data_IF_524248296689
#
_entry.id   IF_524248296689
#
_cell.length_a   1.000
_cell.length_b   1.000
_cell.length_c   1.000
_cell.angle_alpha   90.00
_cell.angle_beta   90.00
_cell.angle_gamma   90.00
#
_symmetry.space_group_name_H-M   'P 1'
#
loop_
_entity.id
_entity.type
_entity.pdbx_description
1 polymer ?
#
# COMPACT_ATOMS: atom_id res chain seq x y z
N UNK A 1 0.23 8.75 27.70
CA UNK A 1 0.26 9.88 26.91
C UNK A 1 -0.80 11.48 27.63
N UNK A 2 -2.15 11.14 27.51
CA UNK A 2 -2.38 12.34 28.82
C UNK A 2 -1.77 12.78 30.22
N UNK A 3 -1.87 11.49 31.00
CA UNK A 3 -1.14 11.40 32.64
C UNK A 3 0.12 12.43 32.58
N UNK A 4 1.34 12.01 31.06
CA UNK A 4 2.29 12.62 31.07
C UNK A 4 2.84 13.79 30.49
N UNK A 5 1.25 14.70 29.53
CA UNK A 5 1.46 15.34 28.84
C UNK A 5 1.18 16.57 30.38
N UNK A 6 0.56 16.03 30.98
CA UNK A 6 -0.69 16.98 32.01
C UNK A 6 0.79 17.29 33.10
N UNK A 7 1.31 16.23 33.45
CA UNK A 7 2.43 16.56 34.13
C UNK A 7 3.92 17.62 33.74
N UNK A 8 3.86 17.64 32.45
CA UNK A 8 4.39 18.32 31.66
C UNK A 8 3.79 19.84 31.56
N UNK A 9 2.75 20.16 32.28
CA UNK A 9 2.41 20.88 32.44
C UNK A 9 1.21 21.49 31.31
N UNK A 10 1.38 20.59 30.00
CA UNK A 10 0.15 21.24 28.85
C UNK A 10 -1.55 20.73 28.81
N UNK A 11 -2.12 21.75 28.34
CA UNK A 11 -3.70 21.43 28.11
C UNK A 11 -3.99 20.66 27.27
N UNK A 12 -4.21 19.68 27.39
CA UNK A 12 -4.79 18.61 26.71
C UNK A 12 -6.10 18.35 26.30
N UNK A 13 -6.48 18.18 25.26
CA UNK A 13 -7.83 18.27 24.59
C UNK A 13 -8.05 16.78 23.41
N UNK A 14 -8.55 15.58 24.16
CA UNK A 14 -8.52 14.43 24.24
C UNK A 14 -9.45 14.08 23.16
N UNK A 15 -10.68 14.77 22.70
CA UNK A 15 -11.33 14.68 21.32
C UNK A 15 -11.94 16.14 21.18
N UNK A 16 -11.83 16.83 20.17
CA UNK A 16 -12.09 17.99 19.65
C UNK A 16 -13.54 18.17 19.19
N UNK A 17 -13.49 16.94 18.66
CA UNK A 17 -14.83 17.06 17.96
C UNK A 17 -16.12 16.79 19.27
N UNK A 18 -16.29 16.08 20.42
CA UNK A 18 -16.73 16.32 21.63
C UNK A 18 -16.94 18.07 22.15
N UNK A 19 -15.82 18.69 21.85
CA UNK A 19 -15.60 20.03 22.79
C UNK A 19 -16.66 20.89 21.16
N UNK A 20 -16.87 20.57 20.19
CA UNK A 20 -16.93 21.71 19.12
C UNK A 20 -18.76 21.13 18.48
N UNK A 21 -19.44 20.49 20.02
CA UNK A 21 -20.80 20.24 19.83
C UNK A 21 -21.68 21.70 19.56
N UNK A 22 -21.38 22.04 18.27
CA UNK A 22 -22.76 22.72 18.02
C UNK A 22 -21.93 23.50 16.50
N UNK A 23 -20.90 22.80 15.77
CA UNK A 23 -20.39 23.89 15.15
C UNK A 23 -19.54 24.84 15.70
N UNK A 24 -19.77 25.18 16.72
CA UNK A 24 -18.65 26.45 17.06
C UNK A 24 -17.22 25.54 17.68
N UNK A 25 -16.58 26.34 16.58
CA UNK A 25 -15.02 26.14 16.93
C UNK A 25 -14.26 27.13 18.35
N UNK A 26 -14.98 27.77 18.61
CA UNK A 26 -14.74 29.12 19.73
C UNK A 26 -14.09 28.39 20.92
N UNK A 27 -14.90 27.42 21.55
CA UNK A 27 -14.15 26.47 22.85
C UNK A 27 -12.68 26.25 22.42
N UNK A 28 -12.43 25.73 21.44
CA UNK A 28 -11.01 25.42 21.32
C UNK A 28 -10.24 26.73 20.77
N UNK A 29 -10.21 27.47 20.00
CA UNK A 29 -9.94 28.65 19.91
C UNK A 29 -9.25 29.61 21.22
N UNK A 30 -10.58 29.90 22.31
CA UNK A 30 -10.47 30.07 23.40
C UNK A 30 -9.49 29.59 24.32
N UNK A 31 -9.49 28.06 24.37
CA UNK A 31 -8.36 27.39 25.23
C UNK A 31 -7.27 27.62 24.56
N UNK A 32 -6.77 27.28 23.31
CA UNK A 32 -5.89 27.31 22.39
C UNK A 32 -5.42 28.70 22.72
N UNK A 33 -5.51 30.20 22.68
CA UNK A 33 -5.48 31.63 22.81
C UNK A 33 -4.97 31.46 24.28
N UNK A 34 -5.71 31.26 25.01
CA UNK A 34 -5.26 30.97 26.48
C UNK A 34 -4.16 30.72 26.82
N UNK A 35 -4.00 29.10 26.24
CA UNK A 35 -2.82 28.34 26.45
C UNK A 35 -1.48 28.74 26.18
N UNK A 36 -1.49 30.13 24.96
CA UNK A 36 -0.30 30.60 24.04
C UNK A 36 -0.11 31.92 25.29
N UNK A 37 -1.24 32.64 25.96
CA UNK A 37 -1.06 33.85 26.78
C UNK A 37 -0.18 32.87 28.11
N UNK A 38 -0.53 32.03 28.66
CA UNK A 38 -0.34 31.56 29.74
C UNK A 38 1.08 30.21 29.44
N UNK A 39 1.39 30.71 27.85
CA UNK A 39 2.58 30.00 27.59
C UNK A 39 2.98 28.31 28.40
N UNK A 40 1.94 27.81 27.77
CA UNK A 40 2.06 26.17 28.42
C UNK A 40 1.19 25.66 27.08
N UNK A 41 1.91 24.56 26.70
CA UNK A 41 2.12 23.52 25.50
C UNK A 41 0.41 23.41 25.63
N UNK A 42 -0.13 23.40 24.13
CA UNK A 42 -1.09 22.74 23.61
C UNK A 42 -1.62 21.57 23.16
N UNK A 43 -2.04 20.51 23.39
CA UNK A 43 -2.21 19.27 22.57
C UNK A 43 -3.66 19.24 22.28
N UNK A 44 -3.86 18.42 21.04
CA UNK A 44 -5.34 18.43 20.76
C UNK A 44 -5.33 17.41 19.85
N UNK A 45 -6.16 16.03 20.17
CA UNK A 45 -6.53 15.21 19.37
C UNK A 45 -7.82 16.09 18.25
N UNK A 46 -8.09 15.96 17.04
CA UNK A 46 -9.04 16.34 15.85
C UNK A 46 -9.19 15.42 15.03
N UNK A 47 -10.21 15.18 14.32
CA UNK A 47 -10.46 14.90 13.37
C UNK A 47 -10.47 15.69 12.03
N UNK A 48 -10.24 14.86 10.91
CA UNK A 48 -9.92 15.96 9.42
C UNK A 48 -11.09 17.19 9.69
N UNK A 49 -12.17 16.73 9.59
CA UNK A 49 -13.29 17.72 9.85
C UNK A 49 -13.30 18.91 10.52
N UNK A 50 -13.41 18.50 12.46
CA UNK A 50 -13.24 19.63 12.88
C UNK A 50 -11.76 20.31 12.78
N UNK A 51 -10.60 19.93 12.22
CA UNK A 51 -9.54 20.23 12.22
C UNK A 51 -9.70 20.89 11.13
N UNK A 52 -10.37 20.82 9.56
CA UNK A 52 -10.93 21.64 8.60
C UNK A 52 -11.48 22.93 8.95
N UNK A 53 -12.66 23.07 10.25
CA UNK A 53 -13.30 23.64 10.40
C UNK A 53 -12.47 25.10 11.61
N UNK A 54 -11.61 24.25 12.19
CA UNK A 54 -10.62 25.25 12.87
C UNK A 54 -9.86 26.09 11.91
N UNK A 55 -9.41 25.73 10.58
CA UNK A 55 -8.80 26.41 9.77
C UNK A 55 -9.23 27.59 9.01
N UNK A 56 -10.55 27.29 8.34
CA UNK A 56 -11.72 27.92 8.06
C UNK A 56 -12.30 29.05 8.80
N UNK A 57 -11.97 29.42 10.36
CA UNK A 57 -12.64 30.13 11.17
C UNK A 57 -11.58 31.04 11.50
N UNK A 58 -10.28 30.74 11.32
CA UNK A 58 -9.74 32.10 11.77
C UNK A 58 -8.12 31.67 10.43
N UNK A 59 -8.51 32.33 9.50
CA UNK A 59 -7.35 32.31 7.79
C UNK A 59 -6.18 33.68 8.34
N UNK A 60 -6.24 34.41 9.48
CA UNK A 60 -5.15 35.10 9.64
C UNK A 60 -4.12 34.39 10.53
N UNK A 61 -4.88 33.74 11.31
CA UNK A 61 -3.84 33.45 12.29
C UNK A 61 -3.09 32.12 11.64
N UNK A 62 -1.33 32.88 11.43
CA UNK A 62 0.01 32.64 11.44
C UNK A 62 -0.06 30.66 11.81
N UNK A 63 -0.44 31.00 12.79
CA UNK A 63 -0.42 28.68 13.48
C UNK A 63 -1.59 28.31 12.78
N UNK A 64 -2.42 28.62 12.24
CA UNK A 64 -3.33 28.04 11.43
C UNK A 64 -2.97 27.88 9.79
N UNK A 65 -2.54 28.83 9.19
CA UNK A 65 -1.42 28.29 8.15
C UNK A 65 -0.53 27.94 8.00
N UNK A 66 0.38 27.37 9.27
CA UNK A 66 1.17 26.71 9.64
C UNK A 66 0.56 25.10 9.67
N UNK A 67 -0.58 24.94 10.42
CA UNK A 67 -1.21 23.49 10.21
C UNK A 67 -1.22 23.07 8.83
N UNK A 68 -2.15 24.00 8.52
CA UNK A 68 -2.36 23.75 6.93
C UNK A 68 -1.42 23.59 6.04
N UNK A 69 -0.37 24.47 6.04
CA UNK A 69 0.85 23.73 5.71
C UNK A 69 1.71 22.67 5.76
N UNK A 70 1.64 22.10 7.10
CA UNK A 70 1.82 21.07 7.39
C UNK A 70 0.81 19.46 6.84
N UNK A 71 -0.55 20.08 6.76
CA UNK A 71 -1.54 19.23 6.45
C UNK A 71 -1.22 19.02 4.51
N UNK A 72 -1.01 20.21 3.95
CA UNK A 72 -0.64 19.61 2.45
C UNK A 72 0.58 18.77 2.22
N UNK A 73 1.82 19.22 2.95
CA UNK A 73 3.17 18.65 3.34
C UNK A 73 3.01 17.22 4.39
N UNK A 74 1.96 16.45 4.07
CA UNK A 74 2.04 15.15 5.26
C UNK A 74 3.70 14.19 5.31
N UNK A 75 3.86 13.96 3.80
CA UNK A 75 4.89 13.58 3.48
C UNK A 75 6.07 13.97 2.65
N UNK A 76 7.35 13.87 2.69
CA UNK A 76 8.16 14.30 1.96
C UNK A 76 8.68 13.48 0.95
N UNK A 77 9.56 13.71 -0.12
CA UNK A 77 10.65 13.03 -0.94
C UNK A 77 11.58 14.04 -1.14
N UNK A 78 12.57 12.54 -1.24
CA UNK A 78 14.20 13.18 -1.78
C UNK A 78 14.51 13.77 -0.32
N UNK A 79 15.92 14.51 -0.47
CA UNK A 79 16.53 14.80 1.01
C UNK A 79 15.64 16.19 1.66
N UNK A 80 15.96 16.26 3.11
CA UNK A 80 15.46 16.85 4.17
C UNK A 80 15.89 18.38 3.64
N UNK A 81 15.18 19.19 3.32
CA UNK A 81 14.72 20.63 3.46
C UNK A 81 14.63 21.59 4.50
N UNK A 82 14.67 22.55 4.70
CA UNK A 82 14.46 23.75 6.26
C UNK A 82 12.96 23.77 6.18
N UNK A 83 12.29 24.02 4.91
CA UNK A 83 10.92 23.85 4.98
C UNK A 83 10.13 22.73 5.37
N UNK A 84 11.02 21.62 6.14
CA UNK A 84 10.27 20.79 6.78
C UNK A 84 10.11 20.97 7.74
N UNK A 85 11.34 21.90 8.75
CA UNK A 85 11.08 21.96 10.22
C UNK A 85 9.66 23.09 10.50
N UNK A 86 9.25 22.82 12.01
CA UNK A 86 8.57 23.64 12.16
C UNK A 86 8.52 24.45 13.56
N UNK A 87 8.29 25.43 13.61
CA UNK A 87 8.65 26.63 14.79
C UNK A 87 7.27 26.33 16.10
N UNK A 88 7.77 25.20 16.87
CA UNK A 88 6.27 25.81 18.10
C UNK A 88 5.28 25.10 17.98
N UNK A 89 5.10 24.31 16.77
CA UNK A 89 3.64 24.12 16.45
C UNK A 89 3.98 22.88 15.94
N UNK A 90 3.63 20.96 15.94
CA UNK A 90 3.51 19.51 14.81
C UNK A 90 2.28 19.37 15.03
N UNK A 91 1.70 19.13 13.93
CA UNK A 91 1.09 18.32 13.42
C UNK A 91 1.31 16.88 13.30
N UNK A 92 0.90 16.08 14.03
CA UNK A 92 0.72 14.77 13.80
C UNK A 92 -0.39 13.83 12.90
N UNK A 93 -0.14 13.44 11.55
CA UNK A 93 -1.47 12.98 10.86
C UNK A 93 -1.04 11.22 11.15
N UNK A 94 -2.05 10.84 11.95
CA UNK A 94 -1.75 9.23 12.39
C UNK A 94 -2.44 8.63 11.16
N UNK A 95 -3.05 8.91 10.14
CA UNK A 95 -3.42 8.29 8.98
C UNK A 95 -2.46 7.63 7.99
N UNK A 96 -1.00 8.17 8.58
CA UNK A 96 -0.49 7.93 7.72
C UNK A 96 0.51 6.45 8.49
N UNK A 97 0.47 6.19 9.91
CA UNK A 97 0.39 5.04 10.44
C UNK A 97 -0.13 3.71 9.81
N UNK A 98 0.33 2.81 10.03
CA UNK A 98 -0.04 1.58 9.40
C UNK A 98 -0.56 0.67 10.55
N UNK A 99 -1.46 0.69 10.98
CA UNK A 99 -1.93 -0.34 12.25
C UNK A 99 -1.46 -1.96 12.69
N UNK A 100 -0.71 -2.36 11.01
CA UNK A 100 -0.45 -3.50 10.60
C UNK A 100 1.06 -3.78 10.92
N UNK A 101 1.76 -2.24 11.93
CA UNK A 101 2.60 -2.65 12.66
C UNK A 101 2.82 -3.89 13.29
N UNK A 102 3.79 -4.61 13.88
CA UNK A 102 4.10 -5.76 14.76
C UNK A 102 3.64 -5.29 15.78
N UNK A 103 4.24 -4.11 16.51
CA UNK A 103 4.37 -3.43 17.54
C UNK A 103 2.40 -3.45 17.92
N UNK A 104 1.94 -3.25 17.15
CA UNK A 104 0.56 -2.98 17.48
C UNK A 104 -0.27 -3.81 17.43
N UNK A 105 0.35 -4.98 16.36
CA UNK A 105 -0.24 -6.27 16.32
C UNK A 105 -0.63 -7.15 17.61
N UNK A 106 1.34 -7.06 18.33
CA UNK A 106 1.05 -7.90 19.41
C UNK A 106 0.37 -7.54 20.34
N UNK A 107 0.62 -6.04 20.66
CA UNK A 107 0.00 -5.46 21.75
C UNK A 107 -1.77 -5.46 21.98
N UNK A 108 -2.35 -5.46 20.58
CA UNK A 108 -3.59 -5.91 20.66
C UNK A 108 -4.07 -7.22 21.00
N UNK A 109 -3.23 -8.52 20.30
CA UNK A 109 -3.40 -9.74 20.55
C UNK A 109 -2.84 -9.83 22.11
N UNK A 110 -1.92 -9.35 22.97
CA UNK A 110 -1.69 -9.16 24.35
C UNK A 110 -2.87 -8.89 24.83
N UNK A 111 -3.42 -7.29 24.68
CA UNK A 111 -4.93 -6.65 25.83
C UNK A 111 -5.55 -7.60 25.83
N UNK A 112 -6.27 -8.40 24.36
CA UNK A 112 -6.83 -9.17 24.29
C UNK A 112 -7.04 -10.44 24.78
N UNK A 113 -5.76 -11.29 25.09
CA UNK A 113 -5.28 -11.99 25.72
C UNK A 113 -5.31 -12.17 27.24
N UNK A 114 -5.10 -10.86 27.85
CA UNK A 114 -4.73 -10.54 28.79
C UNK A 114 -6.14 -10.18 30.22
N UNK A 115 -7.11 -9.99 29.42
CA UNK A 115 -8.67 -9.73 29.69
C UNK A 115 -9.40 -10.43 30.50
N UNK A 116 -9.23 -10.18 31.42
CA UNK A 116 -10.07 -10.72 32.73
C UNK A 116 -11.30 -11.81 32.32
N UNK A 117 -12.19 -10.84 32.12
CA UNK A 117 -13.57 -11.61 31.38
C UNK A 117 -13.39 -12.77 30.15
N UNK A 118 -12.51 -12.23 29.20
CA UNK A 118 -11.98 -13.48 28.73
C UNK A 118 -11.40 -14.56 29.19
N UNK A 119 -10.55 -14.39 29.75
CA UNK A 119 -9.96 -15.83 30.44
C UNK A 119 -10.83 -16.51 31.40
N UNK A 120 -11.95 -15.81 31.92
CA UNK A 120 -12.76 -16.27 32.82
C UNK A 120 -13.60 -17.32 31.47
N UNK A 121 -14.85 -16.28 30.59
CA UNK A 121 -15.07 -17.09 29.76
C UNK A 121 -14.56 -18.36 28.98
N UNK A 122 -12.96 -18.09 28.24
CA UNK A 122 -12.58 -19.04 27.68
C UNK A 122 -12.23 -20.04 28.81
N UNK A 123 -11.49 -19.79 29.76
CA UNK A 123 -11.43 -21.33 30.77
C UNK A 123 -12.75 -21.74 31.35
N UNK A 124 -13.76 -21.32 31.87
CA UNK A 124 -14.64 -21.08 32.50
C UNK A 124 -15.88 -22.05 31.42
N UNK A 125 -15.43 -21.99 29.63
CA UNK A 125 -16.68 -22.48 29.27
C UNK A 125 -16.39 -23.98 28.79
N UNK A 126 -16.63 -24.96 28.48
CA UNK A 126 -17.02 -26.09 27.64
C UNK A 126 -16.23 -25.74 26.60
N UNK A 127 -16.03 -24.65 25.57
CA UNK A 127 -16.04 -24.29 24.70
C UNK A 127 -14.16 -24.34 23.98
N UNK A 128 -14.09 -25.77 23.52
CA UNK A 128 -12.41 -26.29 22.99
C UNK A 128 -11.75 -25.34 22.34
N UNK A 129 -12.66 -24.33 21.63
CA UNK A 129 -12.04 -23.72 20.40
C UNK A 129 -11.93 -22.69 20.65
N UNK A 130 -12.20 -21.80 21.45
CA UNK A 130 -11.46 -20.56 21.69
C UNK A 130 -10.29 -20.56 22.88
N UNK A 131 -10.73 -21.62 23.59
CA UNK A 131 -9.11 -21.99 24.47
C UNK A 131 -8.09 -22.39 23.71
N UNK A 132 -7.98 -23.30 22.42
CA UNK A 132 -7.22 -23.95 21.70
C UNK A 132 -6.26 -22.80 20.66
N UNK A 133 -7.44 -21.87 20.31
CA UNK A 133 -7.27 -20.38 19.55
C UNK A 133 -6.50 -19.46 20.28
N UNK A 134 -6.80 -19.33 22.09
CA UNK A 134 -5.65 -18.58 22.85
C UNK A 134 -4.54 -19.19 22.96
N UNK A 135 -4.53 -20.37 23.02
CA UNK A 135 -3.11 -21.22 23.12
C UNK A 135 -2.35 -20.81 22.18
N UNK A 136 -3.11 -21.17 20.89
CA UNK A 136 -1.99 -21.12 19.14
C UNK A 136 -1.72 -19.64 19.32
N UNK A 137 -2.24 -18.58 19.35
CA UNK A 137 -2.46 -17.33 19.39
C UNK A 137 -1.47 -16.21 20.34
N UNK A 138 -1.07 -17.41 21.09
CA UNK A 138 0.02 -17.03 22.51
C UNK A 138 1.32 -17.65 22.09
N UNK A 139 1.40 -18.76 20.79
CA UNK A 139 2.81 -18.98 20.66
C UNK A 139 3.53 -18.21 19.70
N UNK A 140 4.75 -17.89 20.11
CA UNK A 140 5.93 -17.13 19.23
C UNK A 140 6.06 -17.26 17.88
N UNK A 141 5.78 -18.39 17.50
CA UNK A 141 5.97 -18.64 15.91
C UNK A 141 4.40 -18.22 15.15
N UNK A 142 3.10 -18.66 15.99
CA UNK A 142 1.68 -17.84 15.23
C UNK A 142 2.52 -16.24 14.94
N UNK A 143 2.89 -15.47 16.10
CA UNK A 143 2.60 -14.21 16.34
C UNK A 143 3.59 -13.88 15.12
N UNK A 144 4.33 -14.64 14.99
CA UNK A 144 5.67 -14.14 13.75
C UNK A 144 5.05 -14.42 12.42
N UNK A 145 4.51 -15.80 12.07
CA UNK A 145 3.91 -15.98 10.92
C UNK A 145 2.39 -14.49 10.94
N UNK A 146 1.91 -14.29 11.94
CA UNK A 146 1.26 -13.20 11.87
C UNK A 146 1.29 -11.67 10.97
N UNK A 147 2.83 -11.26 11.86
CA UNK A 147 3.86 -10.37 11.70
C UNK A 147 4.22 -10.60 9.85
N UNK A 148 4.75 -11.68 9.66
CA UNK A 148 5.02 -11.59 8.35
C UNK A 148 3.53 -11.26 7.47
N UNK A 149 2.57 -11.73 7.62
CA UNK A 149 1.65 -11.70 6.82
C UNK A 149 1.02 -10.55 6.60
N UNK A 150 0.74 -9.31 7.94
CA UNK A 150 0.58 -8.41 7.94
C UNK A 150 1.67 -7.18 7.32
N UNK A 151 2.89 -7.62 7.14
CA UNK A 151 4.22 -7.19 6.12
C UNK A 151 3.48 -7.51 4.84
N UNK A 152 3.49 -8.54 4.99
CA UNK A 152 2.95 -8.56 3.15
C UNK A 152 1.47 -7.71 2.62
N UNK A 153 0.77 -7.61 3.43
CA UNK A 153 -0.48 -6.18 3.22
C UNK A 153 0.29 -5.25 3.61
N UNK A 154 0.76 -4.59 4.08
CA UNK A 154 1.62 -3.19 3.74
C UNK A 154 2.20 -3.58 2.39
N UNK A 155 3.40 -4.55 2.45
CA UNK A 155 3.63 -4.77 1.00
C UNK A 155 2.74 -4.09 0.15
N UNK A 156 1.60 -4.74 -0.22
CA UNK A 156 1.18 -4.94 -1.33
C UNK A 156 0.00 -3.09 -1.26
N UNK A 157 0.80 -2.80 0.14
CA UNK A 157 -0.26 -0.80 0.10
C UNK A 157 -1.43 -1.07 0.45
N UNK A 158 -1.39 -2.16 1.48
CA UNK A 158 -3.11 -2.57 2.25
C UNK A 158 -3.27 -1.51 3.67
N UNK A 159 -3.91 -0.58 3.87
CA UNK A 159 -3.78 0.19 5.24
C UNK A 159 -5.02 -0.46 5.85
N UNK A 160 -5.15 -1.30 6.83
CA UNK A 160 -6.22 -1.85 8.07
C UNK A 160 -6.40 -0.12 8.67
N UNK A 161 -7.49 -0.38 9.04
CA UNK A 161 -8.66 0.64 10.07
C UNK A 161 -7.41 -0.40 11.27
N UNK A 162 -7.79 0.54 12.67
CA UNK A 162 -7.44 -0.05 14.22
C UNK A 162 -8.76 -0.92 14.00
N UNK A 163 -10.08 -0.65 13.85
CA UNK A 163 -11.22 -1.43 13.89
C UNK A 163 -11.10 -2.51 13.58
N UNK A 164 -10.78 -2.69 11.85
CA UNK A 164 -10.52 -3.71 11.46
C UNK A 164 -9.23 -4.91 11.81
N UNK A 165 -8.54 -4.20 12.58
CA UNK A 165 -7.74 -5.48 12.89
C UNK A 165 -8.06 -5.71 14.42
N UNK A 166 -8.64 -4.68 15.27
CA UNK A 166 -9.66 -5.49 16.24
C UNK A 166 -10.14 -6.61 15.72
N UNK A 167 -11.48 -6.25 14.79
CA UNK A 167 -12.12 -7.35 14.49
C UNK A 167 -11.66 -9.05 13.85
N UNK A 168 -10.49 -8.79 13.51
CA UNK A 168 -9.78 -9.49 12.64
C UNK A 168 -9.28 -10.47 13.85
N UNK A 169 -8.62 -9.66 15.01
CA UNK A 169 -7.67 -10.15 16.00
C UNK A 169 -9.10 -10.81 16.95
N UNK A 170 -10.31 -10.48 17.28
CA UNK A 170 -11.58 -11.05 17.71
C UNK A 170 -12.05 -12.13 17.08
N UNK A 171 -12.06 -12.06 15.75
CA UNK A 171 -12.30 -13.27 14.84
C UNK A 171 -11.54 -14.91 15.13
N UNK A 172 -9.90 -14.29 15.15
CA UNK A 172 -9.36 -15.25 15.11
C UNK A 172 -9.26 -16.22 16.38
N UNK A 173 -9.42 -15.24 17.87
CA UNK A 173 -9.69 -16.06 19.04
C UNK A 173 -11.37 -16.62 18.92
N UNK A 174 -12.19 -16.17 18.44
CA UNK A 174 -13.27 -16.54 18.78
C UNK A 174 -13.89 -17.85 17.75
N UNK A 175 -12.95 -17.89 16.48
CA UNK A 175 -13.59 -18.73 15.54
C UNK A 175 -14.57 -17.92 14.89
N UNK A 176 -15.26 -18.91 13.77
CA UNK A 176 -16.54 -18.48 13.58
C UNK A 176 -17.95 -19.33 14.76
N UNK A 177 -18.85 -18.62 14.68
CA UNK A 177 -19.96 -19.69 15.40
C UNK A 177 -20.90 -19.94 14.33
N UNK A 178 -20.48 -21.30 14.20
CA UNK A 178 -21.40 -22.04 12.94
C UNK A 178 -22.08 -22.90 13.76
N UNK A 179 -23.01 -23.66 13.64
CA UNK A 179 -23.29 -25.23 14.03
C UNK A 179 -23.27 -26.51 12.60
N UNK A 180 -21.93 -26.33 12.62
CA UNK A 180 -21.97 -27.52 11.70
C UNK A 180 -20.68 -28.75 12.00
N UNK A 181 -21.39 -29.97 11.82
CA UNK A 181 -20.50 -30.92 12.18
C UNK A 181 -18.97 -31.20 11.96
N UNK A 182 -18.06 -29.98 11.77
CA UNK A 182 -16.52 -30.17 11.69
C UNK A 182 -15.98 -28.86 12.25
N UNK A 183 -14.85 -29.36 13.16
CA UNK A 183 -14.00 -28.30 14.17
C UNK A 183 -13.34 -27.09 13.05
N UNK A 184 -13.62 -26.93 11.50
CA UNK A 184 -12.96 -26.71 10.58
C UNK A 184 -12.85 -24.82 10.31
N UNK A 185 -14.36 -24.30 10.61
CA UNK A 185 -14.51 -22.76 10.58
C UNK A 185 -13.90 -22.07 11.74
N UNK A 186 -13.37 -22.94 12.54
CA UNK A 186 -13.55 -22.08 14.54
C UNK A 186 -11.64 -22.19 14.20
N UNK A 187 -11.17 -22.30 13.40
CA UNK A 187 -9.18 -22.44 13.76
C UNK A 187 -9.23 -20.66 13.06
N UNK A 188 -8.22 -19.98 14.24
CA UNK A 188 -7.70 -18.75 13.91
C UNK A 188 -7.37 -19.07 12.73
N UNK A 189 -6.85 -19.45 11.94
CA UNK A 189 -6.14 -19.82 10.79
C UNK A 189 -7.21 -19.82 9.54
N UNK A 190 -8.39 -20.29 9.73
CA UNK A 190 -9.33 -20.42 8.80
C UNK A 190 -10.64 -18.94 9.39
N UNK A 191 -10.43 -18.59 10.73
CA UNK A 191 -11.73 -17.44 10.84
C UNK A 191 -10.85 -16.18 10.06
N UNK A 192 -9.72 -16.17 10.07
CA UNK A 192 -8.74 -14.85 9.30
C UNK A 192 -9.17 -14.68 8.06
N UNK A 193 -9.02 -15.95 7.48
CA UNK A 193 -9.27 -15.23 5.79
C UNK A 193 -10.64 -15.61 4.98
N UNK A 194 -11.43 -15.87 6.32
CA UNK A 194 -12.83 -15.92 6.22
C UNK A 194 -13.55 -14.11 5.63
N UNK A 195 -14.17 -14.38 4.42
CA UNK A 195 -14.44 -13.27 3.39
C UNK A 195 -15.70 -12.74 4.63
N UNK A 196 -15.89 -11.26 4.53
CA UNK A 196 -16.58 -10.41 4.95
C UNK A 196 -16.70 -9.02 4.44
N UNK A 197 -17.72 -8.46 3.72
CA UNK A 197 -18.08 -7.51 2.50
C UNK A 197 -18.03 -6.33 3.25
N UNK A 198 -17.93 -6.21 4.76
CA UNK A 198 -18.40 -5.06 5.34
C UNK A 198 -16.33 -4.48 5.63
N UNK A 199 -15.79 -5.29 5.44
CA UNK A 199 -14.07 -4.68 5.72
C UNK A 199 -13.25 -5.04 4.44
N UNK A 200 -12.60 -4.56 3.93
CA UNK A 200 -11.70 -4.71 2.65
C UNK A 200 -10.61 -5.09 2.95
N UNK A 201 -9.89 -5.47 4.37
CA UNK A 201 -9.03 -6.56 5.00
C UNK A 201 -8.97 -7.56 4.54
N UNK A 202 -10.51 -8.73 4.67
CA UNK A 202 -10.47 -9.72 4.59
C UNK A 202 -10.36 -10.43 2.77
N UNK A 203 -10.29 -9.02 2.03
CA UNK A 203 -10.07 -8.97 0.70
C UNK A 203 -8.45 -9.03 -0.21
N UNK A 204 -8.34 -8.04 0.66
CA UNK A 204 -6.93 -7.81 0.50
C UNK A 204 -5.95 -9.23 1.18
N UNK A 205 -6.44 -10.04 2.38
CA UNK A 205 -6.00 -10.96 2.98
C UNK A 205 -6.06 -12.20 2.11
N UNK A 206 -6.77 -12.15 1.08
CA UNK A 206 -6.78 -13.36 -0.33
C UNK A 206 -5.72 -12.96 -1.26
N UNK A 207 -5.24 -11.89 -1.17
CA UNK A 207 -4.15 -11.45 -2.43
C UNK A 207 -2.67 -12.66 -1.67
N UNK A 208 -2.59 -12.85 -0.62
CA UNK A 208 -1.81 -12.86 0.51
C UNK A 208 -1.92 -14.38 1.31
N UNK A 209 -3.04 -15.04 0.62
CA UNK A 209 -3.55 -16.68 1.18
C UNK A 209 -2.65 -17.91 1.01
N UNK A 210 -2.20 -18.09 2.30
CA UNK A 210 -0.93 -19.52 2.13
C UNK A 210 -1.57 -20.77 1.17
N UNK A 211 -3.25 -20.61 1.11
CA UNK A 211 -3.91 -21.68 0.44
C UNK A 211 -3.91 -21.04 -1.12
N UNK A 212 -3.37 -20.10 -1.65
CA UNK A 212 -3.81 -19.42 -3.05
C UNK A 212 -2.09 -19.78 -3.50
N UNK A 213 -1.19 -20.12 -2.71
CA UNK A 213 0.45 -20.04 -2.95
C UNK A 213 0.43 -21.56 -3.63
N UNK A 214 0.73 -21.98 -4.22
CA UNK A 214 1.56 -22.99 -5.09
C UNK A 214 2.89 -23.32 -4.78
N UNK A 215 3.20 -24.27 -4.14
CA UNK A 215 4.42 -24.77 -3.75
C UNK A 215 4.58 -26.36 -3.85
N UNK A 216 5.46 -26.64 -5.22
CA UNK A 216 5.31 -28.36 -5.39
C UNK A 216 5.92 -29.38 -4.62
N UNK A 217 6.91 -28.86 -3.69
CA UNK A 217 7.65 -29.66 -3.06
C UNK A 217 6.23 -29.65 -1.37
N UNK A 218 5.48 -29.05 -0.93
CA UNK A 218 4.96 -28.78 0.40
C UNK A 218 3.47 -29.51 0.40
N UNK A 219 3.13 -29.21 -1.09
CA UNK A 219 1.87 -29.10 -1.35
C UNK A 219 2.05 -30.80 -1.39
N UNK A 220 2.77 -31.31 -2.36
CA UNK A 220 2.26 -32.88 -2.50
C UNK A 220 2.93 -33.22 -1.26
N UNK A 221 4.01 -32.84 -0.33
CA UNK A 221 4.32 -33.70 1.35
C UNK A 221 3.15 -33.14 1.90
N UNK A 222 2.15 -32.21 2.14
CA UNK A 222 0.92 -32.30 2.79
C UNK A 222 -0.10 -32.84 2.46
N UNK A 223 -0.06 -32.97 0.91
CA UNK A 223 -1.49 -34.13 0.10
C UNK A 223 -0.80 -35.44 0.89
N UNK A 224 0.16 -36.02 0.45
CA UNK A 224 0.69 -37.37 0.79
C UNK A 224 0.75 -37.78 2.27
N UNK A 225 0.66 -36.46 3.34
CA UNK A 225 1.22 -37.10 4.26
C UNK A 225 2.70 -37.69 4.80
N UNK A 226 3.32 -36.82 3.65
CA UNK A 226 5.01 -37.49 4.23
C UNK A 226 5.53 -37.00 5.61
N UNK A 227 6.41 -38.07 5.98
CA UNK A 227 7.16 -37.65 6.91
C UNK A 227 7.60 -36.55 7.12
N UNK A 228 8.32 -35.91 6.57
CA UNK A 228 8.75 -34.22 6.55
C UNK A 228 7.69 -33.07 6.64
N UNK A 229 6.53 -33.77 6.60
CA UNK A 229 5.14 -32.84 7.36
C UNK A 229 4.37 -33.46 8.76
N UNK A 230 4.91 -34.61 9.19
CA UNK A 230 4.39 -35.13 10.26
C UNK A 230 5.26 -34.29 11.40
N UNK A 231 6.52 -34.05 11.83
CA UNK A 231 7.56 -33.27 13.03
C UNK A 231 7.10 -31.71 12.69
N UNK A 232 7.28 -31.03 13.32
CA UNK A 232 7.42 -29.88 13.44
C UNK A 232 6.44 -28.63 13.78
N UNK A 233 5.35 -29.29 13.63
CA UNK A 233 3.83 -28.46 14.14
C UNK A 233 4.27 -28.14 15.71
N UNK A 234 3.52 -26.79 15.93
CA UNK A 234 3.60 -25.96 17.42
C UNK A 234 3.29 -26.77 18.42
N UNK A 235 1.81 -27.52 18.03
CA UNK A 235 1.55 -27.72 19.37
C UNK A 235 0.59 -29.43 18.55
N UNK A 236 -0.20 -29.40 17.74
CA UNK A 236 -0.51 -30.73 17.95
C UNK A 236 -0.62 -30.92 16.16
N UNK A 237 -0.04 -31.82 15.40
CA UNK A 237 -0.63 -32.29 14.50
C UNK A 237 -2.31 -32.50 13.69
N UNK A 238 -2.51 -31.74 12.17
CA UNK A 238 -3.88 -31.93 12.45
C UNK A 238 -4.10 -33.07 12.43
N UNK A 239 -5.29 -33.42 12.46
CA UNK A 239 -5.71 -35.16 12.65
C UNK A 239 -6.31 -35.48 11.12
N UNK A 240 -5.77 -36.44 10.85
CA UNK A 240 -5.65 -37.03 9.29
C UNK A 240 -7.13 -37.12 8.86
N UNK A 241 -7.44 -36.66 7.80
CA UNK A 241 -8.86 -36.53 7.31
C UNK A 241 -8.89 -37.57 7.08
N UNK A 242 -10.48 -38.16 7.14
CA UNK A 242 -10.58 -39.75 6.92
C UNK A 242 -10.97 -40.34 5.78
N UNK A 243 -11.14 -39.43 4.93
CA UNK A 243 -10.95 -39.10 2.92
C UNK A 243 -9.39 -39.98 2.64
N UNK A 244 -9.69 -40.65 1.54
CA UNK A 244 -8.24 -41.27 0.82
C UNK A 244 -7.87 -40.18 -0.05
N UNK A 245 -8.73 -39.34 -0.23
CA UNK A 245 -8.73 -37.65 -0.82
C UNK A 245 -8.81 -36.43 -0.11
N UNK A 246 -7.97 -35.64 -0.09
CA UNK A 246 -8.26 -34.34 0.59
C UNK A 246 -9.44 -33.57 -0.77
N UNK A 247 -10.56 -32.78 0.08
CA UNK A 247 -11.06 -31.91 -0.86
C UNK A 247 -10.52 -31.12 -0.68
N UNK A 248 -10.82 -29.87 -1.27
CA UNK A 248 -9.33 -28.77 -2.03
C UNK A 248 -9.97 -27.83 -0.57
N UNK A 249 -10.86 -27.85 0.38
CA UNK A 249 -11.24 -26.80 1.25
C UNK A 249 -10.33 -27.40 2.89
N UNK A 250 -10.47 -28.96 2.45
CA UNK A 250 -9.93 -29.35 3.82
C UNK A 250 -7.76 -29.14 3.42
N UNK A 251 -7.53 -29.27 1.94
CA UNK A 251 -6.31 -28.98 1.70
C UNK A 251 -5.64 -27.61 2.07
N UNK A 252 -6.50 -26.58 1.63
CA UNK A 252 -6.47 -25.45 2.28
C UNK A 252 -6.35 -24.36 3.46
N UNK A 253 -7.15 -25.48 4.35
CA UNK A 253 -7.37 -25.30 5.95
C UNK A 253 -6.28 -26.10 6.06
N UNK A 254 -5.65 -27.53 6.12
CA UNK A 254 -4.23 -27.67 6.21
C UNK A 254 -3.03 -26.73 5.88
N UNK A 255 -3.39 -26.24 4.55
CA UNK A 255 -2.22 -25.48 4.53
C UNK A 255 -1.76 -24.09 5.15
N UNK A 256 -2.80 -23.27 5.62
CA UNK A 256 -2.91 -22.11 6.37
C UNK A 256 -2.57 -22.64 7.66
N UNK A 257 -2.90 -23.78 8.37
CA UNK A 257 -2.02 -24.21 9.62
C UNK A 257 -0.58 -24.57 9.91
N UNK A 258 -0.40 -25.43 8.19
CA UNK A 258 1.19 -25.37 7.91
C UNK A 258 1.64 -24.35 7.74
N UNK A 259 1.45 -23.23 7.51
CA UNK A 259 2.00 -21.54 7.29
C UNK A 259 2.32 -21.65 8.62
N UNK A 260 1.13 -21.72 9.84
CA UNK A 260 1.29 -20.52 10.75
C UNK A 260 1.87 -21.82 11.67
N UNK A 261 2.04 -23.03 12.12
CA UNK A 261 2.21 -23.77 12.63
C UNK A 261 3.53 -25.06 12.76
N UNK A 262 3.72 -25.06 11.53
CA UNK A 262 4.79 -25.51 11.36
C UNK A 262 6.01 -24.85 11.07
N UNK A 263 7.42 -25.48 11.05
CA UNK A 263 8.68 -24.73 11.30
C UNK A 263 9.10 -24.43 10.00
N UNK A 264 8.73 -25.30 8.78
CA UNK A 264 8.66 -24.77 7.33
C UNK A 264 7.63 -24.03 6.83
N UNK A 265 6.75 -23.35 7.64
CA UNK A 265 5.89 -22.83 7.05
C UNK A 265 6.10 -21.52 6.47
N UNK A 266 6.75 -20.83 6.49
CA UNK A 266 7.41 -19.72 5.77
C UNK A 266 7.83 -19.97 4.30
N UNK A 267 7.67 -21.10 4.09
CA UNK A 267 8.17 -21.55 2.69
C UNK A 267 7.60 -21.69 1.68
N UNK A 268 5.49 -22.02 2.21
CA UNK A 268 5.24 -21.74 1.51
C UNK A 268 4.54 -20.09 0.33
N UNK A 269 5.45 -19.11 0.82
CA UNK A 269 5.86 -17.88 -0.10
C UNK A 269 7.18 -18.14 -0.27
N UNK A 270 8.03 -19.10 -0.56
CA UNK A 270 9.59 -18.74 -1.05
C UNK A 270 9.52 -19.13 -2.86
N UNK A 271 8.47 -19.21 -3.16
CA UNK A 271 8.48 -19.09 -4.58
C UNK A 271 7.39 -18.05 -5.09
N UNK A 272 6.76 -17.11 -4.04
CA UNK A 272 5.73 -16.48 -4.77
C UNK A 272 6.02 -15.07 -5.28
N UNK A 273 5.53 -13.86 -5.66
CA UNK A 273 5.19 -13.05 -6.74
C UNK A 273 6.94 -12.52 -6.60
N UNK A 274 7.93 -12.21 -7.75
CA UNK A 274 9.03 -11.36 -7.72
C UNK A 274 9.10 -10.20 -7.59
N UNK A 275 7.73 -9.93 -8.30
CA UNK A 275 7.47 -8.27 -8.45
C UNK A 275 7.06 -7.24 -7.42
N UNK A 276 6.66 -8.77 -5.93
CA UNK A 276 6.37 -7.92 -4.60
C UNK A 276 7.68 -7.88 -3.86
N UNK A 277 8.25 -9.02 -4.09
CA UNK A 277 9.72 -8.57 -3.21
C UNK A 277 10.69 -7.59 -3.71
N UNK A 278 10.63 -7.37 -4.91
CA UNK A 278 11.24 -6.05 -5.92
C UNK A 278 10.70 -5.09 -5.61
N UNK A 279 9.59 -4.93 -5.99
CA UNK A 279 8.77 -3.80 -5.04
C UNK A 279 9.07 -3.12 -3.32
N UNK A 280 9.32 -4.15 -2.92
CA UNK A 280 9.23 -4.45 -1.25
C UNK A 280 10.65 -3.76 -1.23
N UNK A 281 11.93 -4.43 -1.39
CA UNK A 281 13.50 -4.09 -1.78
C UNK A 281 13.42 -2.30 -2.08
N UNK A 282 12.65 -2.02 -2.76
CA UNK A 282 12.70 -0.99 -3.29
C UNK A 282 12.70 0.50 -2.28
N UNK A 283 11.26 -0.11 -1.78
CA UNK A 283 10.62 1.05 -0.63
C UNK A 283 11.33 0.79 0.84
N UNK A 284 12.23 -0.20 1.11
CA UNK A 284 12.68 -0.13 2.32
C UNK A 284 14.70 -0.15 2.12
N UNK A 285 14.40 0.72 0.78
CA UNK A 285 16.04 1.00 0.07
C UNK A 285 16.83 0.12 -0.03
N UNK A 286 16.35 -0.95 0.03
CA UNK A 286 17.63 -2.19 -0.08
C UNK A 286 18.10 -2.66 -1.67
N UNK A 287 17.12 -1.80 -2.58
CA UNK A 287 17.43 -1.54 -3.73
C UNK A 287 17.48 0.38 -4.24
N UNK A 288 18.54 0.18 -4.91
CA UNK A 288 18.54 1.61 -5.39
C UNK A 288 17.60 2.45 -6.22
N UNK A 289 16.71 3.43 -5.83
CA UNK A 289 16.39 4.43 -6.99
C UNK A 289 16.82 4.85 -7.83
N UNK A 290 18.37 4.30 -8.37
CA UNK A 290 19.10 5.00 -9.44
C UNK A 290 18.67 4.79 -10.93
N UNK A 291 19.27 5.73 -11.67
CA UNK A 291 19.02 5.59 -13.16
C UNK A 291 18.45 4.53 -14.30
N UNK A 292 19.07 3.44 -13.72
CA UNK A 292 18.58 2.02 -14.75
C UNK A 292 17.19 1.89 -14.26
N UNK A 293 17.07 2.02 -12.92
CA UNK A 293 15.43 1.76 -12.57
C UNK A 293 14.23 2.77 -13.17
N UNK A 294 15.33 4.13 -13.48
CA UNK A 294 13.56 5.02 -13.91
C UNK A 294 13.98 4.74 -15.25
N UNK A 295 14.88 4.02 -16.26
CA UNK A 295 14.59 3.66 -17.42
C UNK A 295 14.29 2.83 -17.53
N UNK A 296 13.73 1.32 -16.85
CA UNK A 296 13.23 0.61 -16.58
C UNK A 296 12.04 1.04 -16.95
N UNK A 297 11.60 2.04 -16.07
CA UNK A 297 9.75 2.54 -15.72
C UNK A 297 9.69 3.35 -17.13
N UNK A 298 10.84 4.24 -17.35
CA UNK A 298 9.98 4.85 -18.52
C UNK A 298 9.96 3.90 -19.71
N UNK A 299 10.47 2.85 -20.33
CA UNK A 299 10.13 1.55 -20.89
C UNK A 299 9.02 0.79 -20.75
N UNK A 300 8.74 0.74 -19.63
CA UNK A 300 7.26 0.18 -18.86
C UNK A 300 6.23 1.13 -19.77
N UNK A 301 6.47 2.36 -19.19
CA UNK A 301 5.45 3.15 -19.63
C UNK A 301 5.16 3.46 -21.43
N UNK A 302 6.30 3.88 -22.08
CA UNK A 302 6.24 3.56 -23.19
C UNK A 302 5.52 2.17 -23.55
N UNK A 303 6.16 1.38 -23.26
CA UNK A 303 4.76 0.08 -23.66
C UNK A 303 3.57 0.09 -23.21
N UNK A 304 3.03 0.66 -22.49
CA UNK A 304 1.62 0.63 -22.50
C UNK A 304 0.69 1.56 -23.52
N UNK A 305 2.02 1.93 -24.54
CA UNK A 305 1.39 2.86 -25.82
C UNK A 305 1.84 2.50 -27.10
N UNK A 306 3.12 1.68 -27.16
CA UNK A 306 3.75 1.24 -28.69
C UNK A 306 4.60 -0.04 -27.91
N UNK A 307 4.01 -1.31 -28.03
CA UNK A 307 4.22 -3.01 -27.70
C UNK A 307 5.48 -2.84 -28.60
N UNK A 308 5.57 -2.31 -29.96
CA UNK A 308 6.91 -2.34 -30.40
C UNK A 308 8.33 -1.94 -30.10
N UNK A 309 9.11 -2.56 -30.05
CA UNK A 309 10.40 -2.09 -29.74
C UNK A 309 11.40 -0.84 -30.58
N UNK A 310 11.43 0.03 -30.25
CA UNK A 310 12.49 0.47 -30.79
C UNK A 310 13.49 1.29 -30.15
N UNK A 311 14.71 2.26 -30.76
CA UNK A 311 16.20 2.76 -30.43
C UNK A 311 15.43 3.82 -29.46
N UNK A 312 16.27 4.19 -28.02
CA UNK A 312 15.89 5.08 -26.96
C UNK A 312 14.57 5.12 -26.44
N UNK A 313 13.78 3.88 -26.29
CA UNK A 313 12.59 4.03 -26.09
C UNK A 313 12.77 3.51 -24.17
N UNK A 314 13.91 3.44 -23.74
CA UNK A 314 14.53 3.47 -22.39
C UNK A 314 15.31 4.68 -21.73
N UNK A 315 15.67 5.69 -22.47
CA UNK A 315 16.43 6.77 -22.61
C UNK A 315 15.31 7.88 -22.51
N UNK A 316 14.06 7.74 -23.02
CA UNK A 316 13.05 8.98 -23.09
C UNK A 316 11.67 8.09 -23.02
N UNK A 317 11.21 9.42 -22.35
CA UNK A 317 9.57 8.98 -21.89
C UNK A 317 8.87 9.85 -23.41
N UNK A 318 8.33 8.63 -24.39
CA UNK A 318 7.41 9.39 -25.49
C UNK A 318 6.19 9.59 -25.02
N UNK A 319 5.80 11.07 -25.32
CA UNK A 319 4.76 11.65 -24.73
C UNK A 319 3.42 11.57 -26.28
N UNK A 320 2.75 9.64 -25.72
CA UNK A 320 2.15 8.90 -26.50
C UNK A 320 0.48 9.81 -26.31
N UNK A 321 -0.50 10.24 -27.38
CA UNK A 321 -1.32 11.01 -27.56
C UNK A 321 -1.98 10.15 -28.88
N UNK A 322 -2.99 9.03 -28.21
CA UNK A 322 -4.15 8.60 -28.89
C UNK A 322 -5.37 9.32 -28.95
N UNK A 323 -5.65 8.89 -30.64
CA UNK A 323 -6.54 10.03 -31.33
C UNK A 323 -8.24 9.22 -30.95
N UNK A 324 -9.08 10.05 -30.43
CA UNK A 324 -10.66 9.26 -30.42
C UNK A 324 -11.28 10.22 -30.78
N UNK A 325 -11.59 9.24 -32.29
CA UNK A 325 -12.79 10.00 -33.04
C UNK A 325 -14.20 9.38 -32.56
N UNK A 326 -14.69 8.50 -31.66
CA UNK A 326 -15.33 7.77 -31.12
C UNK A 326 -15.18 6.91 -30.18
N UNK A 327 -16.76 6.31 -29.29
CA UNK A 327 -16.38 5.94 -27.99
C UNK A 327 -15.17 4.91 -28.11
N UNK A 328 -15.03 3.85 -28.79
CA UNK A 328 -14.04 3.28 -29.15
C UNK A 328 -12.61 3.24 -28.41
N UNK A 329 -11.96 2.38 -28.00
CA UNK A 329 -10.28 2.70 -27.66
C UNK A 329 -9.81 2.58 -28.43
N UNK A 330 -8.44 3.69 -28.67
CA UNK A 330 -7.54 4.20 -29.95
C UNK A 330 -6.80 3.56 -30.14
N UNK A 331 -6.72 2.98 -31.25
CA UNK A 331 -6.22 1.64 -32.22
C UNK A 331 -4.58 2.37 -32.80
N UNK A 332 -4.01 3.70 -32.19
CA UNK A 332 -3.41 4.16 -33.10
C UNK A 332 -2.62 5.42 -31.81
N UNK A 333 -2.02 5.33 -31.06
CA UNK A 333 -1.05 6.33 -30.87
C UNK A 333 0.26 7.44 -31.59
N UNK A 334 0.14 8.90 -31.36
CA UNK A 334 1.30 9.40 -32.00
C UNK A 334 1.79 10.12 -30.65
N UNK A 335 3.39 10.51 -30.96
CA UNK A 335 4.14 11.19 -30.03
C UNK A 335 4.97 11.70 -31.12
N UNK A 336 5.21 13.24 -30.91
CA UNK A 336 5.53 14.50 -30.99
C UNK A 336 7.24 15.08 -30.24
N UNK A 337 6.56 14.89 -28.62
CA UNK A 337 7.33 14.79 -27.79
C UNK A 337 7.75 14.00 -27.30
N UNK A 338 8.94 14.51 -26.48
CA UNK A 338 9.71 13.13 -25.58
C UNK A 338 10.57 14.03 -24.38
N UNK A 339 11.15 13.06 -23.17
CA UNK A 339 11.71 13.84 -22.10
C UNK A 339 12.52 12.76 -22.01
N UNK A 340 13.71 13.18 -21.60
CA UNK A 340 14.85 11.99 -21.21
C UNK A 340 14.61 11.77 -20.05
N UNK A 341 15.28 9.83 -19.62
CA UNK A 341 15.00 9.50 -18.51
C UNK A 341 15.64 10.16 -17.16
N UNK A 342 17.10 11.06 -17.73
CA UNK A 342 17.89 11.37 -16.89
C UNK A 342 16.87 12.75 -16.43
N UNK A 343 15.94 12.99 -16.84
CA UNK A 343 15.62 14.43 -15.79
C UNK A 343 14.01 13.80 -15.21
N UNK A 344 13.97 12.40 -15.12
CA UNK A 344 12.88 12.31 -13.91
C UNK A 344 13.78 11.34 -12.92
N UNK A 345 13.30 11.96 -11.80
CA UNK A 345 13.92 11.51 -10.22
C UNK A 345 12.88 10.45 -9.85
N UNK A 346 13.34 8.96 -9.20
CA UNK A 346 12.55 8.29 -8.41
C UNK A 346 12.80 7.91 -6.87
N UNK A 347 11.26 8.95 -6.41
CA UNK A 347 11.64 9.09 -4.93
C UNK A 347 10.43 8.00 -4.35
N UNK A 348 10.78 7.32 -2.80
CA UNK A 348 10.59 6.65 -2.12
C UNK A 348 9.57 7.92 -1.02
N UNK A 349 8.40 7.95 -0.86
CA UNK A 349 7.57 8.94 0.50
C UNK A 349 8.54 8.62 1.84
N UNK A 350 8.53 9.66 2.73
CA UNK A 350 8.85 9.34 3.67
C UNK A 350 8.70 10.71 4.74
N UNK A 351 8.53 10.18 6.36
CA UNK A 351 7.72 11.13 7.32
C UNK A 351 8.94 12.57 7.05
N UNK A 352 8.01 13.57 7.06
CA UNK A 352 9.06 15.21 6.95
C UNK A 352 10.14 15.25 8.48
N UNK A 353 10.91 15.78 8.37
CA UNK A 353 11.83 15.87 9.45
C UNK A 353 11.72 16.19 10.99
N UNK A 354 10.58 17.05 10.65
CA UNK A 354 9.77 17.39 12.34
C UNK A 354 9.28 16.30 12.73
N UNK A 355 9.15 15.57 12.12
CA UNK A 355 7.72 14.05 12.81
C UNK A 355 8.82 12.84 12.31
N UNK A 356 9.76 12.91 12.34
CA UNK A 356 10.71 11.68 11.93
C UNK A 356 11.28 11.00 13.00
N UNK A 357 10.39 9.38 12.94
CA UNK A 357 10.21 8.94 14.34
C UNK A 357 9.82 9.07 15.28
N UNK A 358 8.64 9.82 15.04
CA UNK A 358 6.88 10.28 15.96
C UNK A 358 6.12 9.08 15.51
N UNK A 359 6.37 8.09 14.77
CA UNK A 359 5.49 6.39 14.70
C UNK A 359 6.45 6.02 13.48
N UNK A 360 6.28 4.27 13.55
CA UNK A 360 6.48 3.80 12.39
C UNK A 360 6.16 3.48 11.55
N UNK A 361 6.10 4.71 10.13
CA UNK A 361 5.66 4.62 9.34
C UNK A 361 6.33 3.48 8.06
N UNK A 362 5.36 3.06 7.13
CA UNK A 362 6.07 2.12 6.11
C UNK A 362 5.46 3.38 4.98
N UNK A 363 6.54 3.23 3.62
CA UNK A 363 5.98 3.37 2.68
C UNK A 363 5.40 2.63 1.57
N UNK A 364 4.52 2.91 0.96
CA UNK A 364 3.59 1.75 0.38
C UNK A 364 3.29 2.61 -1.47
N UNK A 365 4.30 3.57 -2.05
CA UNK A 365 4.61 3.69 -3.33
C UNK A 365 5.82 4.08 -3.35
N UNK A 366 5.77 4.32 -4.51
CA UNK A 366 7.14 5.20 -5.10
C UNK A 366 6.51 6.31 -5.92
N UNK A 367 7.30 7.49 -6.10
CA UNK A 367 6.72 8.43 -7.24
C UNK A 367 8.10 8.92 -8.08
N UNK A 368 7.61 8.88 -9.69
CA UNK A 368 8.44 9.66 -10.84
C UNK A 368 8.00 11.00 -10.95
N UNK A 369 9.02 11.85 -10.20
CA UNK A 369 9.09 13.01 -10.61
C UNK A 369 9.92 13.75 -11.51
N UNK A 370 9.26 14.36 -12.77
CA UNK A 370 9.53 14.92 -13.66
C UNK A 370 10.43 16.53 -13.15
N UNK A 371 12.02 16.19 -12.55
CA UNK A 371 12.26 17.11 -11.67
C UNK A 371 12.98 18.26 -12.67
N UNK A 372 13.41 18.16 -14.12
CA UNK A 372 13.51 19.14 -14.66
C UNK A 372 12.94 20.21 -15.52
N UNK A 373 11.15 20.03 -14.94
CA UNK A 373 10.12 20.81 -15.97
C UNK A 373 9.45 21.51 -14.65
N UNK A 374 9.27 22.51 -14.82
CA UNK A 374 8.02 23.36 -13.78
C UNK A 374 6.80 22.53 -13.60
N UNK A 375 6.43 23.04 -12.08
CA UNK A 375 5.32 22.21 -11.53
C UNK A 375 5.99 21.15 -11.24
N UNK A 376 7.21 20.00 -11.59
CA UNK A 376 7.52 18.91 -11.21
C UNK A 376 6.60 17.60 -11.48
N UNK A 377 6.02 17.49 -12.20
CA UNK A 377 4.68 16.67 -12.38
C UNK A 377 5.33 15.24 -12.24
N UNK A 378 3.99 14.86 -11.37
CA UNK A 378 4.52 13.16 -10.65
C UNK A 378 3.21 12.01 -11.20
N UNK A 379 4.47 10.89 -11.13
CA UNK A 379 3.35 9.72 -11.36
C UNK A 379 3.89 9.23 -9.87
N UNK A 380 2.54 9.25 -9.18
CA UNK A 380 2.12 8.19 -8.25
C UNK A 380 2.72 6.70 -8.28
N UNK A 381 3.29 5.86 -8.18
CA UNK A 381 3.39 4.02 -8.52
C UNK A 381 3.37 3.48 -6.74
N UNK A 382 1.90 2.60 -7.27
CA UNK A 382 1.95 1.67 -5.98
C UNK A 382 1.68 0.51 -6.59
N UNK A 383 2.25 0.00 -5.56
CA UNK A 383 1.67 -1.64 -5.69
C UNK A 383 1.36 -2.63 -7.08
N UNK A 384 -0.28 -1.77 -7.27
CA UNK A 384 -0.83 -2.48 -8.29
C UNK A 384 -0.64 -1.99 -9.63
N UNK A 385 -0.08 -0.19 -9.81
CA UNK A 385 0.48 0.41 -10.84
C UNK A 385 2.03 -0.42 -11.16
N UNK A 386 2.81 -0.53 -10.31
CA UNK A 386 4.20 -1.36 -10.48
C UNK A 386 3.80 -2.72 -11.08
N UNK A 387 3.00 -3.97 -11.10
CA UNK A 387 2.62 -4.75 -10.96
C UNK A 387 2.14 -5.10 -12.68
N UNK A 388 1.39 -3.98 -13.01
CA UNK A 388 0.95 -3.71 -14.55
C UNK A 388 2.31 -2.96 -15.25
N UNK A 389 3.06 -2.16 -14.66
CA UNK A 389 4.05 -1.87 -15.54
C UNK A 389 5.67 -3.20 -15.56
N UNK A 390 5.55 -4.28 -14.50
CA UNK A 390 6.02 -5.03 -14.76
C UNK A 390 5.73 -6.14 -15.97
N UNK A 391 4.16 -6.34 -16.14
CA UNK A 391 3.49 -6.95 -17.14
C UNK A 391 3.53 -6.51 -17.99
N UNK A 392 3.16 -5.11 -18.43
CA UNK A 392 3.78 -4.39 -19.86
C UNK A 392 4.92 -4.82 -20.34
N UNK A 393 5.71 -4.49 -19.71
CA UNK A 393 7.20 -4.80 -20.15
C UNK A 393 7.70 -6.20 -20.01
N UNK A 394 6.87 -7.01 -19.91
CA UNK A 394 6.70 -8.41 -20.51
C UNK A 394 5.53 -8.67 -21.26
N UNK A 395 5.01 -8.06 -21.86
CA UNK A 395 4.34 -7.65 -23.52
C UNK A 395 2.75 -7.74 -22.75
N UNK A 396 2.36 -7.63 -21.82
CA UNK A 396 1.06 -7.27 -21.72
C UNK A 396 0.12 -6.30 -22.14
N UNK A 397 -0.78 -6.76 -22.91
CA UNK A 397 -1.09 -5.70 -24.08
C UNK A 397 -1.93 -4.66 -23.31
N UNK A 398 -1.96 -3.19 -23.67
CA UNK A 398 -2.69 -2.51 -23.43
C UNK A 398 -4.12 -2.65 -22.76
N UNK A 399 -5.24 -3.21 -23.89
CA UNK A 399 -6.59 -3.30 -23.84
C UNK A 399 -6.70 -4.71 -22.45
N UNK A 400 -5.96 -5.15 -21.71
CA UNK A 400 -6.29 -6.25 -20.94
C UNK A 400 -5.26 -5.10 -19.42
N UNK A 401 -5.08 -4.14 -19.51
CA UNK A 401 -4.40 -3.56 -18.50
C UNK A 401 -5.68 -2.52 -17.67
N UNK A 402 -6.12 -2.73 -16.34
CA UNK A 402 -7.01 -1.89 -15.46
C UNK A 402 -7.11 -0.85 -16.18
N UNK A 403 -8.74 -0.15 -16.32
CA UNK A 403 -8.47 1.06 -16.87
C UNK A 403 -8.04 2.13 -15.83
N UNK A 404 -8.29 2.26 -14.28
CA UNK A 404 -7.76 2.69 -13.73
C UNK A 404 -6.02 3.52 -13.66
N UNK A 405 -5.22 2.40 -14.01
CA UNK A 405 -4.21 2.18 -14.22
C UNK A 405 -3.55 3.10 -15.53
N UNK A 406 -4.68 2.66 -16.53
CA UNK A 406 -4.47 3.57 -17.64
C UNK A 406 -5.04 5.13 -17.49
N UNK A 407 -5.67 5.16 -16.93
CA UNK A 407 -6.39 6.59 -16.52
C UNK A 407 -4.84 7.55 -15.83
N UNK A 408 -4.28 6.81 -14.92
CA UNK A 408 -3.47 7.22 -14.71
C UNK A 408 -2.23 7.46 -14.92
N UNK A 409 -1.59 6.71 -16.17
CA UNK A 409 -0.72 6.56 -16.75
C UNK A 409 -1.16 8.24 -17.55
N UNK A 410 -1.95 8.46 -18.64
CA UNK A 410 -2.46 9.20 -19.42
C UNK A 410 -2.68 10.52 -18.77
N UNK A 411 -3.19 10.90 -17.97
CA UNK A 411 -3.15 12.14 -16.79
C UNK A 411 -1.72 12.51 -16.44
N UNK A 412 -0.92 11.83 -16.45
CA UNK A 412 0.51 11.78 -16.10
C UNK A 412 1.43 12.51 -17.36
N UNK A 413 1.04 11.56 -18.06
CA UNK A 413 1.29 12.13 -19.86
C UNK A 413 0.46 13.18 -20.02
N UNK A 414 -0.41 13.50 -20.28
CA UNK A 414 -1.31 14.90 -19.91
C UNK A 414 -0.25 16.19 -19.52
N UNK A 415 -0.35 16.04 -18.05
CA UNK A 415 0.70 16.93 -17.09
C UNK A 415 2.01 17.14 -18.12
N UNK A 416 3.16 16.00 -18.45
CA UNK A 416 4.02 16.43 -19.12
C UNK A 416 3.96 17.05 -20.07
N UNK A 417 2.77 16.91 -21.34
CA UNK A 417 2.97 17.81 -22.33
C UNK A 417 2.31 19.29 -22.03
N UNK A 418 1.75 19.18 -20.91
CA UNK A 418 1.26 20.69 -20.83
C UNK A 418 2.56 21.90 -20.36
N UNK A 419 3.24 21.03 -19.80
CA UNK A 419 4.84 21.82 -19.18
C UNK A 419 5.94 21.87 -20.01
N UNK A 420 5.22 21.22 -21.41
CA UNK A 420 6.51 21.37 -23.28
C UNK A 420 5.88 22.31 -24.01
N UNK A 421 6.98 23.48 -24.05
CA UNK A 421 6.76 24.35 -25.62
C UNK A 421 7.84 23.62 -26.19
N UNK A 422 7.49 23.64 -26.85
CA UNK A 422 8.26 23.00 -28.35
C UNK A 422 8.29 22.89 -29.76
N UNK A 423 8.97 22.90 -30.55
CA UNK A 423 8.93 22.19 -32.42
C UNK A 423 8.93 20.73 -32.75
N UNK A 424 7.94 20.29 -33.19
CA UNK A 424 7.80 19.54 -33.21
C UNK A 424 8.73 18.66 -34.52
N UNK A 425 10.07 17.97 -34.60
CA UNK A 425 10.61 18.04 -35.82
C UNK A 425 10.50 16.48 -35.94
N UNK A 426 10.51 15.61 -34.81
CA UNK A 426 10.33 14.12 -35.09
C UNK A 426 8.92 13.56 -34.71
N UNK A 427 8.24 13.06 -35.41
CA UNK A 427 6.74 12.40 -35.03
C UNK A 427 6.62 11.11 -35.00
N UNK A 428 6.38 10.06 -33.93
CA UNK A 428 6.29 8.78 -33.88
C UNK A 428 5.23 8.59 -34.07
N UNK A 429 4.51 7.37 -35.06
CA UNK A 429 3.24 6.76 -35.05
C UNK A 429 3.12 5.37 -34.99
N UNK A 430 2.11 5.28 -33.54
CA UNK A 430 2.10 3.28 -33.78
C UNK A 430 0.44 2.89 -34.31
N UNK A 431 0.80 2.04 -34.30
CA UNK A 431 -0.60 1.09 -34.84
C UNK A 431 -0.85 -0.17 -34.21
N UNK A 432 -1.78 0.04 -33.21
CA UNK A 432 -1.61 -1.26 -32.05
C UNK A 432 -2.11 -2.72 -32.66
N UNK A 433 -2.88 -2.66 -33.88
CA UNK A 433 -3.06 -4.10 -34.39
C UNK A 433 -2.21 -4.69 -35.44
N UNK A 434 -1.36 -4.17 -36.28
CA UNK A 434 -0.59 -3.83 -36.81
C UNK A 434 0.84 -4.66 -36.92
N UNK A 435 1.29 -3.63 -35.36
CA UNK A 435 2.29 -3.37 -34.95
C UNK A 435 3.27 -2.90 -35.49
N UNK A 436 2.59 -1.91 -36.69
CA UNK A 436 3.53 -0.88 -37.78
C UNK A 436 4.04 0.21 -36.48
N UNK A 437 5.34 0.71 -36.62
CA UNK A 437 5.71 1.91 -35.75
C UNK A 437 6.57 2.46 -37.05
N UNK A 438 6.15 3.89 -37.05
CA UNK A 438 6.27 4.83 -37.99
C UNK A 438 7.35 6.37 -37.52
N UNK A 439 8.38 6.53 -37.94
CA UNK A 439 8.99 7.32 -37.21
C UNK A 439 9.47 8.50 -38.73
N UNK A 440 8.41 9.67 -38.17
CA UNK A 440 8.47 10.93 -39.65
C UNK A 440 9.34 12.37 -38.78
N UNK A 441 10.20 12.19 -39.85
CA UNK A 441 11.20 13.47 -39.56
C UNK A 441 10.50 14.83 -40.40
N UNK A 442 10.26 16.20 -39.69
CA UNK A 442 9.77 17.04 -40.55
C UNK A 442 10.55 18.44 -40.57
N UNK A 443 10.86 18.82 -41.50
CA UNK A 443 12.08 20.26 -41.73
C UNK A 443 11.46 21.28 -40.80
N UNK A 444 12.72 21.97 -40.61
CA UNK A 444 12.60 23.09 -39.50
C UNK A 444 11.54 23.99 -38.85
N UNK A 445 10.43 23.87 -40.69
CA UNK A 445 9.65 25.15 -40.52
C UNK A 445 8.21 23.61 -40.15
N UNK A 446 8.06 22.83 -39.95
CA UNK A 446 7.26 21.41 -39.86
C UNK A 446 6.19 21.46 -41.16
N UNK A 447 6.95 21.74 -42.19
CA UNK A 447 6.14 21.80 -43.90
C UNK A 447 5.93 20.71 -44.24
N UNK A 448 7.20 19.82 -44.56
CA UNK A 448 7.78 19.07 -45.44
C UNK A 448 8.80 17.92 -44.36
N UNK A 449 8.01 16.46 -44.90
CA UNK A 449 8.70 15.09 -44.51
C UNK A 449 9.82 15.37 -45.13
N UNK A 450 11.15 15.30 -44.27
CA UNK A 450 12.23 15.11 -44.46
C UNK A 450 12.64 13.36 -44.68
N UNK A 451 12.42 12.54 -43.86
CA UNK A 451 12.68 10.79 -44.01
C UNK A 451 11.13 10.68 -43.29
N UNK A 452 11.22 9.06 -43.56
CA UNK A 452 10.41 8.40 -42.79
C UNK A 452 11.00 7.34 -42.36
N UNK A 453 10.70 6.47 -41.57
CA UNK A 453 11.38 4.90 -41.22
C UNK A 453 10.11 4.29 -40.46
N UNK A 454 9.90 3.07 -41.31
CA UNK A 454 9.50 1.69 -40.12
C UNK A 454 9.90 0.95 -39.73
N UNK A 455 9.57 0.63 -38.72
CA UNK A 455 9.70 -0.76 -37.56
C UNK A 455 9.16 -1.69 -38.05
N UNK A 456 9.18 -2.95 -38.24
CA UNK A 456 8.60 -4.06 -38.79
C UNK A 456 8.72 -5.19 -37.58
#
# INVERSE_FOLDING_TARGET
MKPELEVAGAIVVEDATALMRAGSVQPILDKWRQAIEAQRPFCMAANEYPLYQLRIADKESKHLAEVSRQCHHRLAYGRSTEDENADGLIVLDLSLRNPLSANLIDAMIDRLLSDAALKQAVMGSSEPIARRNVELLSLPRVRERLRALADRLIALGYRATVRELWILIARMVFGRLGRGDFERPDWYSEALFTHDDRFDATIALRAIDPAGSSHPLWDGALEQRSESVRRGWALRQPLPSPHPTLAWADFAALKRRFYFEHERGDEVFALADPDANEFQALLQGQRGSGPGLVSKLVEAINAAYCPVRFDSRDQHLYLWNGHRFHEQPSRSFVAGDRIAADQFALEVPRLPARIEGAFDYHPDHVVLTASALPGKPRLRIDFPLWQTLRRLERGLPRKLVPERDIHRLDAFLEKLGAELSGERRTIWSVHLENLDLIQVNLSADGRRFESVRIYA
#
